data_IF_566753594426
#
_entry.id   IF_566753594426
#
_cell.length_a   1.000
_cell.length_b   1.000
_cell.length_c   1.000
_cell.angle_alpha   90.00
_cell.angle_beta   90.00
_cell.angle_gamma   90.00
#
_symmetry.space_group_name_H-M   'P 1'
#
loop_
_entity.id
_entity.type
_entity.pdbx_description
1 polymer ?
#
# COMPACT_ATOMS: atom_id res chain seq x y z
N UNK A 1 -11.66 15.41 14.94
CA UNK A 1 -11.60 15.83 14.28
C UNK A 1 -9.77 15.40 13.83
N UNK A 2 -9.39 14.35 13.26
CA UNK A 2 -7.99 14.04 13.44
C UNK A 2 -7.24 14.76 12.02
N UNK A 3 -6.41 16.12 11.82
CA UNK A 3 -6.00 16.81 10.67
C UNK A 3 -4.68 16.24 10.35
N UNK A 4 -4.86 14.64 11.28
CA UNK A 4 -3.00 14.42 10.31
C UNK A 4 -3.07 13.98 9.26
N UNK A 5 -1.85 14.18 8.04
CA UNK A 5 -2.10 13.92 7.49
C UNK A 5 -0.90 12.70 6.84
N UNK A 6 -1.40 11.48 6.58
CA UNK A 6 -1.12 9.61 6.27
C UNK A 6 0.06 9.64 4.69
N UNK A 7 0.82 9.22 5.11
CA UNK A 7 1.55 8.64 3.58
C UNK A 7 1.14 7.33 3.77
N UNK A 8 0.82 6.65 2.50
CA UNK A 8 -0.01 5.57 2.38
C UNK A 8 0.95 4.90 1.70
N UNK A 9 1.90 3.71 2.23
CA UNK A 9 2.62 2.44 1.43
C UNK A 9 2.02 1.37 0.84
N UNK A 10 2.29 0.74 0.06
CA UNK A 10 1.85 -0.48 -0.12
C UNK A 10 3.01 -1.11 -0.54
N UNK A 11 2.57 -2.22 -0.53
CA UNK A 11 3.69 -3.75 -0.67
C UNK A 11 4.62 -3.63 0.66
N UNK A 12 4.03 -2.71 1.77
CA UNK A 12 4.99 -2.12 3.33
C UNK A 12 5.28 -3.36 4.00
N UNK A 13 5.14 -4.58 3.75
CA UNK A 13 5.78 -5.72 4.79
C UNK A 13 7.09 -6.13 4.08
N UNK A 14 7.90 -5.74 3.25
CA UNK A 14 9.09 -6.23 3.41
C UNK A 14 9.87 -5.30 2.39
N UNK A 15 11.74 -5.18 2.16
CA UNK A 15 12.13 -4.62 1.74
C UNK A 15 12.12 -3.37 1.68
N UNK A 16 12.08 -2.51 0.19
CA UNK A 16 12.01 -1.38 -0.12
C UNK A 16 10.28 -0.88 1.03
N UNK A 17 9.68 -0.99 0.63
CA UNK A 17 8.63 -0.88 0.83
C UNK A 17 8.41 -0.29 2.86
N UNK A 18 9.08 -1.42 3.61
CA UNK A 18 9.28 -1.77 4.83
C UNK A 18 10.09 -0.41 5.80
N UNK A 19 11.52 -0.77 4.10
CA UNK A 19 12.45 0.64 4.84
C UNK A 19 11.76 1.75 4.69
N UNK A 20 11.12 2.15 3.68
CA UNK A 20 10.31 3.47 3.73
C UNK A 20 9.33 3.80 4.48
N UNK A 21 8.62 3.04 5.50
CA UNK A 21 8.07 3.11 6.39
C UNK A 21 8.86 3.41 7.29
N UNK A 22 10.00 2.65 8.10
CA UNK A 22 10.52 3.12 9.02
C UNK A 22 11.33 4.46 8.76
N UNK A 23 11.64 4.52 7.87
CA UNK A 23 12.06 6.27 7.77
C UNK A 23 10.88 7.32 8.14
N UNK A 24 9.71 7.45 7.71
CA UNK A 24 8.73 8.21 7.20
C UNK A 24 8.66 8.14 9.24
N UNK A 25 8.68 6.91 9.60
CA UNK A 25 7.96 6.97 11.08
C UNK A 25 9.15 7.51 12.07
N UNK A 26 10.34 7.26 11.98
CA UNK A 26 11.70 8.45 12.19
C UNK A 26 11.47 9.56 11.79
N UNK A 27 10.55 9.99 10.93
CA UNK A 27 10.46 11.89 10.88
C UNK A 27 9.05 12.10 11.86
N UNK A 28 8.37 10.73 12.09
CA UNK A 28 7.19 11.15 12.68
C UNK A 28 5.77 11.53 11.75
N UNK A 29 5.97 10.65 11.02
CA UNK A 29 5.13 10.43 9.98
C UNK A 29 3.91 9.80 10.14
N UNK A 30 2.56 10.20 10.08
CA UNK A 30 1.37 9.13 10.72
C UNK A 30 1.60 7.66 9.30
N UNK A 31 1.43 6.43 9.39
CA UNK A 31 1.51 5.90 8.34
C UNK A 31 0.25 4.82 7.94
N UNK A 32 -0.36 4.60 6.81
CA UNK A 32 -1.19 3.39 6.13
C UNK A 32 -0.48 2.37 5.80
N UNK A 33 -0.34 1.52 5.78
CA UNK A 33 0.16 0.28 5.77
C UNK A 33 -0.19 -0.88 4.58
N UNK A 34 -0.20 -1.24 3.58
CA UNK A 34 -1.02 -2.23 2.97
C UNK A 34 -0.23 -3.38 2.30
N UNK A 35 -1.00 -4.33 2.72
CA UNK A 35 0.10 -5.82 1.60
C UNK A 35 -0.94 -7.00 2.17
N UNK A 36 -0.90 -7.77 1.12
CA UNK A 36 -2.00 -9.06 1.03
C UNK A 36 -2.21 -9.95 2.80
N UNK A 37 -0.35 -9.59 3.43
CA UNK A 37 -0.24 -10.63 4.52
C UNK A 37 -0.21 -9.65 5.31
N UNK A 38 -1.08 -9.40 6.45
CA UNK A 38 -0.89 -8.78 7.68
C UNK A 38 -0.63 -9.19 8.77
N UNK A 39 0.25 -10.29 9.19
CA UNK A 39 0.88 -10.79 10.25
C UNK A 39 2.14 -9.67 10.12
N UNK A 40 3.03 -9.57 9.54
CA UNK A 40 4.21 -8.46 9.47
C UNK A 40 3.92 -7.64 9.51
N UNK A 41 2.85 -6.80 8.32
CA UNK A 41 2.59 -5.57 8.60
C UNK A 41 1.63 -4.85 10.54
N UNK A 42 0.89 -6.17 10.95
CA UNK A 42 0.95 -5.22 12.21
C UNK A 42 2.12 -5.54 13.41
N UNK A 43 2.80 -6.60 13.04
CA UNK A 43 3.84 -6.51 13.93
C UNK A 43 4.74 -5.04 14.05
N UNK A 44 5.07 -4.58 12.57
CA UNK A 44 5.56 -3.79 12.15
C UNK A 44 4.84 -2.13 13.09
N UNK A 45 3.60 -2.49 12.36
CA UNK A 45 2.89 -0.63 12.92
C UNK A 45 3.03 -0.92 14.46
N UNK A 46 2.99 -2.07 15.30
CA UNK A 46 3.00 -1.81 16.72
C UNK A 46 4.88 -1.41 16.88
N UNK A 47 5.36 -1.78 16.07
CA UNK A 47 7.30 -0.68 16.54
C UNK A 47 6.88 0.38 16.06
N UNK A 48 6.73 0.78 15.07
CA UNK A 48 6.74 2.13 14.59
C UNK A 48 5.16 3.12 15.41
N UNK A 49 4.47 2.60 15.70
CA UNK A 49 3.24 3.48 16.85
C UNK A 49 4.30 3.73 17.79
N UNK A 50 5.10 3.94 18.15
CA UNK A 50 5.70 4.34 19.23
C UNK A 50 6.07 5.60 18.79
N UNK A 51 6.67 6.32 17.17
CA UNK A 51 6.69 7.72 17.03
C UNK A 51 5.48 8.54 16.15
N UNK A 52 4.50 7.67 15.17
CA UNK A 52 3.16 8.19 15.03
C UNK A 52 2.45 7.37 14.60
N UNK A 53 1.26 7.40 14.43
CA UNK A 53 0.44 6.61 13.46
C UNK A 53 0.42 5.59 12.85
N UNK A 54 0.22 4.57 13.17
CA UNK A 54 0.35 3.85 12.42
C UNK A 54 -0.88 2.51 11.34
N UNK A 55 -1.49 2.46 10.69
CA UNK A 55 -2.74 1.94 10.23
C UNK A 55 -2.30 0.88 9.46
N UNK A 56 -2.99 -0.41 10.25
CA UNK A 56 -3.09 -1.31 8.51
C UNK A 56 -4.03 -1.79 8.32
N UNK A 57 -4.10 -1.72 7.00
CA UNK A 57 -5.43 -2.29 5.61
C UNK A 57 -5.05 -3.50 5.09
N UNK A 58 -5.31 -4.75 5.17
CA UNK A 58 -5.02 -5.76 3.97
C UNK A 58 -5.78 -5.36 2.51
N UNK A 59 -4.57 -5.45 1.35
CA UNK A 59 -5.32 -5.01 0.11
C UNK A 59 -4.16 -6.38 -0.57
N UNK A 60 -5.02 -7.29 -1.87
CA UNK A 60 -4.75 -7.72 -2.61
C UNK A 60 -4.81 -6.78 -3.89
N UNK A 61 -3.49 -6.35 -4.41
CA UNK A 61 -3.67 -5.34 -5.49
C UNK A 61 -3.79 -5.92 -6.54
N UNK A 62 -3.68 -7.17 -6.84
CA UNK A 62 -4.40 -8.40 -7.79
C UNK A 62 -5.50 -8.47 -8.20
N UNK A 63 -6.42 -8.20 -7.01
CA UNK A 63 -7.70 -7.83 -7.27
C UNK A 63 -8.34 -6.73 -7.57
N UNK A 64 -8.67 -6.06 -8.77
CA UNK A 64 -9.61 -5.05 -9.37
C UNK A 64 -10.35 -4.43 -8.46
N UNK A 65 -10.99 -4.53 -7.56
CA UNK A 65 -11.35 -4.07 -6.80
C UNK A 65 -10.50 -3.57 -5.66
N UNK A 66 -9.47 -4.08 -5.35
CA UNK A 66 -8.90 -3.82 -4.25
C UNK A 66 -8.15 -1.78 -4.19
N UNK A 67 -7.73 -1.44 -5.16
CA UNK A 67 -7.53 0.08 -4.85
C UNK A 67 -8.92 0.80 -4.76
N UNK A 68 -10.05 0.71 -4.95
CA UNK A 68 -11.20 0.89 -4.79
C UNK A 68 -11.55 0.45 -3.05
N UNK A 69 -11.70 -0.26 -2.53
CA UNK A 69 -11.81 -0.92 -1.46
C UNK A 69 -10.97 -0.48 -0.32
N UNK A 70 -9.74 -0.34 -1.16
CA UNK A 70 -8.64 0.63 0.05
C UNK A 70 -8.82 1.88 -0.13
N UNK A 71 -9.34 3.10 -0.36
CA UNK A 71 -9.98 4.02 -0.67
C UNK A 71 -11.03 4.44 0.10
N UNK A 72 -12.39 3.52 -0.49
CA UNK A 72 -13.02 3.49 0.51
C UNK A 72 -13.29 3.56 2.04
N UNK A 73 -11.97 2.57 2.39
CA UNK A 73 -11.61 2.18 3.97
C UNK A 73 -10.72 3.19 4.58
N UNK A 74 -10.46 4.36 3.36
CA UNK A 74 -9.39 5.12 4.37
C UNK A 74 -10.25 6.01 4.23
N UNK A 75 -11.20 6.23 3.26
CA UNK A 75 -12.49 7.48 3.57
C UNK A 75 -13.14 7.34 4.60
N UNK A 76 -13.87 6.11 4.59
CA UNK A 76 -14.74 5.34 6.22
C UNK A 76 -13.94 5.83 7.52
N UNK A 77 -12.68 5.91 7.62
CA UNK A 77 -11.96 5.90 8.84
C UNK A 77 -11.61 7.81 8.72
N UNK A 78 -11.70 8.76 8.12
CA UNK A 78 -11.19 10.14 7.92
C UNK A 78 -9.58 9.88 7.85
N UNK A 79 -9.03 9.58 7.01
CA UNK A 79 -7.74 8.74 7.19
C UNK A 79 -7.35 9.75 5.57
N UNK A 80 -6.84 11.03 6.00
CA UNK A 80 -6.53 11.65 4.87
C UNK A 80 -4.67 11.65 4.14
N UNK A 81 -4.99 11.38 3.28
CA UNK A 81 -3.47 10.89 2.66
C UNK A 81 -2.93 11.85 1.71
N UNK A 82 -1.89 12.23 2.06
CA UNK A 82 -0.95 13.53 0.86
C UNK A 82 0.55 12.90 0.68
N UNK A 83 0.33 11.68 0.98
CA UNK A 83 1.52 10.84 0.08
C UNK A 83 0.99 9.44 -0.34
N UNK A 84 1.28 9.21 -1.49
CA UNK A 84 1.22 7.34 -2.03
C UNK A 84 2.30 7.77 -2.13
N UNK A 85 3.08 6.04 -1.78
CA UNK A 85 4.14 5.62 -2.47
C UNK A 85 3.48 4.41 -2.65
N UNK A 86 4.02 4.02 -4.10
CA UNK A 86 3.31 2.72 -5.21
C UNK A 86 4.24 2.04 -5.11
N UNK A 87 4.54 1.10 -4.16
CA UNK A 87 5.52 0.37 -3.97
C UNK A 87 4.98 -0.97 -4.55
N UNK A 88 3.97 -1.45 -3.98
CA UNK A 88 3.84 -2.64 -4.20
C UNK A 88 3.98 -3.31 -5.73
N UNK A 89 4.64 -4.45 -6.10
CA UNK A 89 5.51 -5.06 -7.09
C UNK A 89 6.29 -6.31 -6.79
N UNK A 90 6.40 -7.22 -8.05
CA UNK A 90 7.18 -8.35 -8.10
C UNK A 90 7.67 -8.66 -9.76
N UNK A 91 8.27 -9.55 -10.10
CA UNK A 91 8.78 -9.69 -11.08
C UNK A 91 8.18 -11.31 -11.38
N UNK A 92 8.06 -11.34 -12.86
CA UNK A 92 7.57 -13.17 -12.85
C UNK A 92 8.77 -13.17 -13.84
N UNK A 93 9.56 -14.39 -13.05
CA UNK A 93 10.71 -15.27 -13.86
C UNK A 93 10.30 -15.71 -14.73
N UNK A 94 11.35 -16.19 -15.84
CA UNK A 94 11.34 -17.22 -16.60
C UNK A 94 11.06 -16.23 -18.34
N UNK A 95 10.53 -17.66 -18.85
CA UNK A 95 9.89 -17.52 -20.02
C UNK A 95 8.92 -17.18 -20.27
N UNK A 96 8.30 -15.79 -21.25
CA UNK A 96 6.72 -15.29 -20.87
C UNK A 96 5.83 -16.68 -21.42
N UNK A 97 5.77 -17.52 -22.19
CA UNK A 97 5.11 -18.27 -22.01
C UNK A 97 4.87 -19.54 -21.57
N UNK A 98 5.89 -19.20 -20.21
CA UNK A 98 6.16 -20.76 -18.95
C UNK A 98 5.22 -19.91 -18.13
N UNK A 99 4.29 -19.00 -17.88
CA UNK A 99 3.57 -18.82 -16.96
C UNK A 99 2.25 -18.30 -17.50
N UNK A 100 1.08 -19.35 -16.99
CA UNK A 100 -0.29 -18.92 -17.38
C UNK A 100 -0.73 -17.35 -17.58
N UNK A 101 -1.86 -17.31 -18.18
CA UNK A 101 -2.13 -15.56 -18.69
C UNK A 101 -2.62 -14.97 -17.00
N UNK A 102 -3.07 -16.35 -16.54
CA UNK A 102 -3.37 -15.64 -14.83
C UNK A 102 -2.83 -14.74 -14.30
N UNK A 103 -1.03 -15.60 -14.43
CA UNK A 103 -0.06 -14.80 -13.67
C UNK A 103 0.20 -13.65 -14.66
N UNK A 104 0.17 -13.20 -15.49
CA UNK A 104 0.81 -12.45 -16.63
C UNK A 104 -0.21 -11.13 -15.78
N UNK A 105 -1.51 -11.81 -16.10
CA UNK A 105 -2.94 -10.50 -15.89
C UNK A 105 -2.86 -10.16 -14.39
N UNK A 106 -2.41 -10.77 -13.29
CA UNK A 106 -2.38 -10.42 -11.86
C UNK A 106 -1.23 -9.47 -11.90
N UNK A 107 -0.14 -9.83 -12.31
CA UNK A 107 1.10 -9.07 -12.55
C UNK A 107 0.78 -7.77 -13.42
N UNK A 108 0.18 -7.57 -14.37
CA UNK A 108 0.46 -6.31 -14.80
C UNK A 108 -1.37 -5.13 -14.14
N UNK A 109 -1.88 -6.44 -13.06
CA UNK A 109 -2.77 -5.43 -12.15
C UNK A 109 -2.40 -4.58 -11.17
N UNK A 110 -1.05 -5.21 -10.42
CA UNK A 110 -0.38 -4.87 -9.69
C UNK A 110 0.24 -3.83 -10.29
N UNK A 111 1.17 -4.19 -11.04
CA UNK A 111 2.11 -3.13 -11.59
C UNK A 111 1.70 -1.93 -12.98
N UNK A 112 1.11 -2.06 -13.03
CA UNK A 112 0.27 -0.84 -14.40
C UNK A 112 -1.13 -0.21 -13.89
N UNK A 113 -2.28 -1.46 -13.35
CA UNK A 113 -3.39 -0.99 -13.12
C UNK A 113 -3.75 -0.43 -11.66
N UNK A 114 -3.26 -1.18 -10.96
CA UNK A 114 -3.47 -0.41 -9.71
C UNK A 114 -2.73 0.76 -9.37
N UNK A 115 -1.46 0.93 -9.84
CA UNK A 115 -0.61 2.25 -9.47
C UNK A 115 -1.82 3.41 -10.43
N UNK A 116 -2.09 3.42 -11.39
CA UNK A 116 -2.74 4.42 -11.92
C UNK A 116 -4.06 4.54 -11.09
N UNK A 117 -4.54 3.72 -11.01
CA UNK A 117 -6.04 3.61 -10.51
C UNK A 117 -5.69 3.85 -9.24
N UNK A 118 -4.84 3.92 -8.04
CA UNK A 118 -4.40 4.28 -6.75
C UNK A 118 -4.11 6.13 -6.80
N UNK A 119 -3.01 6.02 -7.95
CA UNK A 119 -2.87 7.72 -8.32
C UNK A 119 -4.26 8.59 -8.28
N UNK A 120 -5.55 7.54 -9.30
CA UNK A 120 -6.55 8.58 -9.89
C UNK A 120 -7.20 8.94 -8.48
N UNK A 121 -7.86 8.07 -7.87
CA UNK A 121 -8.10 8.14 -6.36
C UNK A 121 -7.87 8.84 -5.32
N UNK A 122 -6.49 9.36 -5.11
CA UNK A 122 -5.73 9.49 -4.01
C UNK A 122 -5.35 11.21 -4.42
N UNK A 123 -4.83 10.96 -5.11
CA UNK A 123 -4.55 12.50 -6.26
C UNK A 123 -5.20 13.74 -6.01
N UNK A 124 -6.63 13.49 -6.21
CA UNK A 124 -7.32 14.89 -6.27
C UNK A 124 -7.50 15.48 -4.98
N UNK A 125 -7.62 14.85 -3.82
CA UNK A 125 -7.36 15.46 -2.33
C UNK A 125 -6.00 16.09 -1.86
N UNK A 126 -5.10 15.76 -2.40
CA UNK A 126 -3.58 15.93 -2.09
C UNK A 126 -3.36 17.47 -2.24
#
# INVERSE_FOLDING_TARGET
MDKRKYALITGASSGIGEAIAREYSRRGKPLILTARRTERLESLARELSANAPCVVIAADLSDRDAPKKLYQQTSAMHLEVDTLVNNAGYGVPGRYLSSDWKTHSDFLQVMIHAVGELTHLYLPAM
#
